data_IF_009071504852
#
_entry.id   IF_009071504852
#
_cell.length_a   1.000
_cell.length_b   1.000
_cell.length_c   1.000
_cell.angle_alpha   90.00
_cell.angle_beta   90.00
_cell.angle_gamma   90.00
#
_symmetry.space_group_name_H-M   'P 1'
#
loop_
_entity.id
_entity.type
_entity.pdbx_description
1 polymer ?
#
# COMPACT_ATOMS: atom_id res chain seq x y z
N UNK A 1 12.99 -3.69 -20.09
CA UNK A 1 12.74 -4.08 -18.36
C UNK A 1 11.82 -3.67 -17.76
N UNK A 2 11.75 -2.36 -17.66
CA UNK A 2 10.20 -1.52 -16.89
C UNK A 2 9.26 -2.04 -17.48
N UNK A 3 8.96 -2.34 -18.70
CA UNK A 3 7.73 -2.40 -19.59
C UNK A 3 7.20 -4.11 -19.28
N UNK A 4 8.13 -4.80 -18.67
CA UNK A 4 8.14 -6.38 -18.35
C UNK A 4 7.71 -6.94 -16.80
N UNK A 5 8.47 -5.64 -15.39
CA UNK A 5 8.15 -5.74 -14.62
C UNK A 5 6.54 -5.31 -14.50
N UNK A 6 5.92 -4.10 -15.40
CA UNK A 6 4.86 -3.49 -15.04
C UNK A 6 4.04 -4.82 -15.30
N UNK A 7 4.12 -5.16 -16.58
CA UNK A 7 3.47 -6.39 -16.92
C UNK A 7 2.95 -7.58 -15.77
N UNK A 8 4.46 -7.95 -15.16
CA UNK A 8 4.25 -9.04 -14.25
C UNK A 8 3.33 -8.68 -12.91
N UNK A 9 3.40 -6.72 -12.36
CA UNK A 9 2.80 -6.70 -11.25
C UNK A 9 1.00 -6.21 -11.59
N UNK A 10 1.03 -5.74 -13.34
CA UNK A 10 -0.41 -5.23 -13.71
C UNK A 10 -1.64 -6.62 -14.03
N UNK A 11 -0.75 -7.25 -14.65
CA UNK A 11 -1.71 -8.60 -15.62
C UNK A 11 -1.62 -9.93 -15.39
N UNK A 12 -0.20 -10.27 -14.76
CA UNK A 12 0.00 -12.08 -14.25
C UNK A 12 -0.13 -11.76 -12.78
N UNK A 13 0.42 -11.17 -12.30
CA UNK A 13 0.29 -11.39 -10.60
C UNK A 13 -0.71 -10.04 -10.00
N UNK A 14 -2.04 -10.89 -9.65
CA UNK A 14 -3.39 -10.20 -9.01
C UNK A 14 -3.36 -10.29 -7.17
N UNK A 15 -2.77 -11.49 -6.53
CA UNK A 15 -3.00 -11.62 -4.96
C UNK A 15 -1.40 -12.19 -4.75
N UNK A 16 -1.67 -11.79 -3.23
CA UNK A 16 -0.14 -12.25 -3.10
C UNK A 16 -0.24 -14.05 -3.36
N UNK A 17 -1.08 -14.94 -3.23
CA UNK A 17 -0.69 -16.02 -3.43
C UNK A 17 -0.42 -16.50 -5.09
N UNK A 18 -0.51 -15.86 -5.61
CA UNK A 18 0.11 -15.63 -7.39
C UNK A 18 2.05 -15.31 -7.01
N UNK A 19 2.09 -15.37 -6.34
CA UNK A 19 3.88 -14.78 -5.76
C UNK A 19 4.43 -15.88 -6.07
N UNK A 20 5.59 -16.01 -6.87
CA UNK A 20 6.41 -17.48 -7.11
C UNK A 20 7.52 -17.49 -6.54
N UNK A 21 7.96 -16.74 -6.07
CA UNK A 21 9.09 -16.52 -5.39
C UNK A 21 9.04 -16.19 -3.30
N UNK A 22 9.53 -17.19 -2.66
CA UNK A 22 9.76 -17.31 -1.28
C UNK A 22 9.95 -15.89 -1.00
N UNK A 23 10.47 -14.49 -1.25
CA UNK A 23 10.90 -13.71 -0.89
C UNK A 23 10.10 -12.32 -0.21
N UNK A 24 8.40 -12.93 0.25
CA UNK A 24 7.23 -12.74 0.93
C UNK A 24 7.43 -12.75 2.55
N UNK A 25 7.87 -11.44 3.32
CA UNK A 25 7.63 -11.57 5.13
C UNK A 25 6.63 -12.29 5.26
N UNK A 26 6.52 -12.85 6.66
CA UNK A 26 5.13 -13.30 7.30
C UNK A 26 4.80 -12.15 8.18
N UNK A 27 3.56 -11.66 7.88
CA UNK A 27 3.08 -10.88 8.79
C UNK A 27 2.94 -10.67 10.35
N UNK A 28 3.44 -12.25 10.37
CA UNK A 28 3.23 -12.45 11.79
C UNK A 28 4.73 -11.90 12.74
N UNK A 29 5.41 -11.43 11.92
CA UNK A 29 6.45 -10.76 12.50
C UNK A 29 6.22 -9.06 12.53
N UNK A 30 5.24 -9.11 12.16
CA UNK A 30 4.95 -7.28 12.42
C UNK A 30 4.45 -6.83 13.74
N UNK A 31 4.73 -5.34 14.23
CA UNK A 31 4.46 -5.40 15.62
C UNK A 31 2.84 -4.89 15.51
N UNK A 32 2.75 -4.90 17.19
CA UNK A 32 1.38 -5.11 16.88
C UNK A 32 0.31 -3.71 16.16
N UNK A 33 0.82 -2.46 16.87
CA UNK A 33 0.56 -1.32 16.07
C UNK A 33 0.11 -1.21 14.56
N UNK A 34 1.32 -1.92 13.92
CA UNK A 34 1.13 -2.53 12.65
C UNK A 34 -0.47 -3.34 11.81
N UNK A 35 -0.15 -4.48 12.89
CA UNK A 35 -1.05 -5.53 12.67
C UNK A 35 -3.00 -4.75 12.73
N UNK A 36 -2.32 -4.05 13.95
CA UNK A 36 -3.93 -3.50 14.20
C UNK A 36 -4.32 -2.72 13.27
N UNK A 37 -3.31 -1.88 12.33
CA UNK A 37 -3.70 -0.64 11.07
C UNK A 37 -4.03 -1.64 9.91
N UNK A 38 -3.38 -3.07 9.71
CA UNK A 38 -3.35 -4.02 8.48
C UNK A 38 -5.31 -4.11 9.04
N UNK A 39 -5.98 -4.60 10.06
CA UNK A 39 -7.39 -4.66 10.30
C UNK A 39 -7.80 -3.90 9.83
N UNK A 40 -7.53 -2.07 9.90
CA UNK A 40 -8.57 -1.50 9.20
C UNK A 40 -8.63 -1.19 7.46
N UNK A 41 -7.88 -1.72 6.65
CA UNK A 41 -7.38 -2.04 5.36
C UNK A 41 -8.56 -3.19 4.58
N UNK A 42 -9.16 -2.80 3.66
CA UNK A 42 -9.57 -3.83 2.92
C UNK A 42 -9.10 -5.11 2.32
N UNK A 43 -9.72 -6.18 2.80
CA UNK A 43 -9.52 -7.01 2.47
C UNK A 43 -8.55 -7.06 0.64
N UNK A 44 -9.57 -6.74 0.05
CA UNK A 44 -9.09 -6.82 -1.27
C UNK A 44 -7.19 -6.31 -1.46
N UNK A 45 -7.16 -4.75 -0.85
CA UNK A 45 -6.02 -4.32 -0.69
C UNK A 45 -4.92 -5.15 -0.45
N UNK A 46 -5.39 -5.94 1.14
CA UNK A 46 -4.57 -6.76 1.79
C UNK A 46 -3.83 -8.30 1.24
N UNK A 47 -4.68 -8.52 0.26
CA UNK A 47 -4.56 -9.66 -0.19
C UNK A 47 -3.89 -9.54 -1.86
N UNK A 48 -3.71 -8.51 -2.27
CA UNK A 48 -3.00 -7.52 -3.02
C UNK A 48 -1.76 -7.21 -3.13
N UNK A 49 -0.80 -7.61 -1.91
CA UNK A 49 0.02 -7.18 -1.14
C UNK A 49 1.30 -7.82 -1.73
N UNK A 50 2.63 -7.47 -2.69
CA UNK A 50 3.17 -8.29 -2.74
C UNK A 50 4.42 -7.63 -2.30
N UNK A 51 4.48 -7.17 -1.40
CA UNK A 51 5.88 -6.30 -0.81
C UNK A 51 6.46 -7.57 -0.40
N UNK A 52 8.33 -6.99 0.12
CA UNK A 52 9.15 -8.06 0.45
C UNK A 52 9.32 -7.89 1.65
N UNK A 53 8.54 -6.90 2.92
CA UNK A 53 8.62 -7.03 4.23
C UNK A 53 7.94 -5.38 3.81
N UNK A 54 8.19 -4.98 5.22
CA UNK A 54 7.75 -3.83 5.94
C UNK A 54 8.71 -2.75 6.43
N UNK A 55 9.29 -1.39 5.87
CA UNK A 55 9.59 -0.29 6.07
C UNK A 55 9.05 0.82 6.26
N UNK A 56 8.31 0.51 7.44
CA UNK A 56 7.69 2.03 8.53
C UNK A 56 8.85 2.23 9.68
N UNK A 57 8.98 3.22 9.35
CA UNK A 57 10.05 4.39 10.28
C UNK A 57 8.90 4.50 11.32
N UNK A 58 9.66 4.39 12.41
CA UNK A 58 9.01 5.15 13.48
C UNK A 58 8.92 6.73 13.96
N UNK A 59 7.78 7.44 14.19
CA UNK A 59 7.34 8.68 14.82
C UNK A 59 7.07 9.73 13.75
N UNK A 60 5.84 8.92 12.76
CA UNK A 60 5.68 9.31 11.58
C UNK A 60 4.12 10.53 12.07
N UNK A 61 3.71 10.80 12.94
CA UNK A 61 2.87 11.68 13.09
C UNK A 61 2.97 12.72 12.87
N UNK A 62 2.08 13.54 12.10
CA UNK A 62 2.15 14.68 11.42
C UNK A 62 2.76 15.11 10.45
N UNK A 63 3.45 13.73 9.65
CA UNK A 63 4.72 13.87 8.81
C UNK A 63 4.05 13.52 7.12
N UNK A 64 4.50 13.72 6.03
CA UNK A 64 4.50 13.98 4.70
C UNK A 64 4.78 12.65 4.20
N UNK A 65 4.16 12.11 4.06
CA UNK A 65 5.67 10.48 3.35
C UNK A 65 5.16 10.10 1.77
N UNK A 66 6.27 9.77 1.39
CA UNK A 66 6.24 9.09 -0.30
C UNK A 66 6.62 8.19 -0.78
N UNK A 67 5.32 7.11 -0.76
CA UNK A 67 5.83 5.84 -0.84
C UNK A 67 5.88 5.31 -2.29
N UNK A 68 7.02 4.55 -2.77
CA UNK A 68 7.98 4.57 -3.82
C UNK A 68 7.37 2.89 -4.24
N UNK A 69 6.94 3.52 -5.20
CA UNK A 69 6.21 1.72 -5.75
C UNK A 69 5.35 0.93 -4.49
N UNK A 70 4.01 1.98 -4.60
CA UNK A 70 3.20 1.57 -3.55
C UNK A 70 2.01 0.42 -4.26
N UNK A 71 2.23 0.31 -5.01
CA UNK A 71 1.11 -0.99 -5.93
C UNK A 71 -0.73 -1.02 -5.44
N UNK A 72 -1.19 -1.28 -4.67
CA UNK A 72 -2.49 -1.66 -4.64
C UNK A 72 -2.69 -0.29 -2.91
N UNK A 73 -1.78 -0.18 -2.59
CA UNK A 73 -1.74 0.83 -1.46
C UNK A 73 -1.72 0.42 -0.16
N UNK A 74 -1.41 -0.95 0.30
CA UNK A 74 -1.14 -1.20 1.39
C UNK A 74 -0.67 -0.75 2.23
N UNK A 75 0.37 -0.20 1.89
CA UNK A 75 1.84 0.53 2.99
C UNK A 75 1.20 1.83 2.89
N UNK A 76 0.48 2.46 2.21
CA UNK A 76 -0.12 3.48 2.12
C UNK A 76 -1.06 3.91 3.12
N UNK A 77 -1.97 3.12 3.26
CA UNK A 77 -3.13 3.05 4.11
C UNK A 77 -2.50 2.58 5.76
N UNK A 78 -1.59 1.89 5.44
CA UNK A 78 -1.05 1.54 7.11
C UNK A 78 -0.40 3.10 7.33
N UNK A 79 0.63 4.01 6.64
CA UNK A 79 0.91 4.90 6.74
C UNK A 79 -0.32 6.54 7.07
N UNK A 80 -1.18 6.36 6.41
CA UNK A 80 -2.02 7.06 6.21
C UNK A 80 -2.99 7.02 7.76
N UNK A 81 -2.93 5.92 8.55
CA UNK A 81 -3.18 6.14 9.59
C UNK A 81 -2.04 6.36 11.01
N UNK A 82 -1.05 6.34 10.34
CA UNK A 82 0.66 6.37 11.86
C UNK A 82 0.76 7.89 11.15
N UNK A 83 0.40 8.71 10.33
CA UNK A 83 0.51 10.04 10.01
C UNK A 83 -1.19 10.91 10.72
N UNK A 84 -1.69 10.00 10.38
CA UNK A 84 -2.92 10.72 11.25
C UNK A 84 -3.58 11.61 10.09
N UNK A 85 -4.77 12.73 10.44
CA UNK A 85 -5.55 13.94 9.77
C UNK A 85 -4.50 14.99 9.28
N UNK A 86 -3.43 15.44 10.05
CA UNK A 86 -2.79 16.27 9.85
C UNK A 86 -1.36 16.18 8.96
N UNK A 87 -1.45 14.78 8.49
CA UNK A 87 0.01 14.10 7.71
C UNK A 87 -0.60 13.84 6.64
N UNK A 88 0.69 13.64 5.50
CA UNK A 88 0.03 13.28 4.30
C UNK A 88 0.78 12.16 4.05
N UNK A 89 0.01 11.09 2.92
CA UNK A 89 0.93 10.04 2.33
C UNK A 89 0.73 10.25 0.83
N UNK A 90 2.03 9.65 -0.12
CA UNK A 90 1.98 10.16 -1.56
C UNK A 90 1.95 8.90 -1.99
N UNK A 91 1.23 7.67 -2.46
CA UNK A 91 1.59 6.54 -3.25
C UNK A 91 1.86 7.08 -4.85
N UNK A 92 3.07 6.49 -5.43
CA UNK A 92 3.43 6.06 -6.70
C UNK A 92 3.52 4.99 -7.22
N UNK A 93 3.06 4.25 -8.43
CA UNK A 93 3.71 3.07 -8.83
C UNK A 93 3.34 3.28 -10.22
N UNK A 94 3.97 2.67 -11.45
CA UNK A 94 3.80 2.73 -12.49
C UNK A 94 2.75 1.63 -13.30
N UNK A 95 2.06 0.91 -12.29
CA UNK A 95 1.45 0.23 -13.25
C UNK A 95 0.00 0.38 -13.20
N UNK A 96 -0.88 0.83 -14.14
CA UNK A 96 -1.79 1.06 -14.17
C UNK A 96 -2.91 0.73 -13.18
N UNK A 97 -3.16 -0.54 -13.37
CA UNK A 97 -4.07 -1.21 -12.71
C UNK A 97 -3.84 -1.40 -10.83
N UNK A 98 -2.54 -1.28 -10.81
CA UNK A 98 -2.54 -1.44 -9.45
C UNK A 98 -3.11 0.06 -8.89
N UNK A 99 -2.29 1.07 -9.38
CA UNK A 99 -2.72 2.33 -8.73
C UNK A 99 -4.46 2.21 -8.71
N UNK A 100 -5.41 1.95 -10.02
CA UNK A 100 -6.59 2.12 -10.12
C UNK A 100 -7.06 1.10 -8.97
N UNK A 101 -6.83 0.15 -8.47
CA UNK A 101 -7.36 -0.76 -7.37
C UNK A 101 -7.14 0.25 -6.07
N UNK A 102 -5.73 0.69 -5.73
CA UNK A 102 -5.57 1.59 -4.72
C UNK A 102 -6.50 2.79 -4.96
N UNK A 103 -7.01 3.40 -5.77
CA UNK A 103 -8.14 4.66 -6.24
C UNK A 103 -9.19 3.85 -5.44
N UNK A 104 -9.47 3.08 -5.92
CA UNK A 104 -10.77 2.53 -6.52
C UNK A 104 -11.49 2.35 -4.45
N UNK A 105 -10.26 1.70 -3.94
CA UNK A 105 -10.69 1.86 -2.10
C UNK A 105 -10.88 3.06 -1.61
N UNK A 106 -9.86 4.71 -1.68
CA UNK A 106 -9.73 5.44 -1.04
C UNK A 106 -11.10 5.28 -0.24
N UNK A 107 -11.78 5.78 -1.09
CA UNK A 107 -12.92 5.99 -0.22
C UNK A 107 -13.90 5.52 0.65
N UNK A 108 -13.71 3.96 0.66
CA UNK A 108 -13.70 3.49 1.95
C UNK A 108 -12.64 3.75 2.69
N UNK A 109 -11.23 3.53 2.81
CA UNK A 109 -10.26 3.60 3.50
C UNK A 109 -10.85 5.49 4.27
N UNK A 110 -10.98 6.15 3.46
CA UNK A 110 -11.27 7.85 4.00
C UNK A 110 -12.66 7.96 5.06
N UNK A 111 -13.77 7.12 4.72
CA UNK A 111 -15.23 7.09 5.60
C UNK A 111 -14.66 6.41 7.05
N UNK A 112 -13.77 4.93 6.53
CA UNK A 112 -13.24 3.90 8.02
C UNK A 112 -11.83 5.04 8.50
N UNK A 113 -11.08 5.62 8.23
CA UNK A 113 -10.36 6.38 9.02
C UNK A 113 -10.85 7.92 9.44
N UNK A 114 -11.59 8.49 9.25
CA UNK A 114 -12.80 9.54 8.93
C UNK A 114 -11.65 10.90 8.83
N UNK A 115 -10.47 10.61 7.99
CA UNK A 115 -10.04 11.75 7.12
C UNK A 115 -9.78 11.73 6.10
N UNK A 116 -9.19 12.25 5.72
CA UNK A 116 -8.85 11.91 3.49
C UNK A 116 -7.34 12.56 3.48
N UNK A 117 -6.09 11.61 3.78
CA UNK A 117 -4.83 12.31 3.19
C UNK A 117 -4.13 11.61 2.97
N UNK A 118 -4.88 10.86 1.95
CA UNK A 118 -3.89 9.34 0.84
C UNK A 118 -4.18 10.62 -0.22
N UNK A 119 -2.66 10.12 -1.63
CA UNK A 119 -3.28 10.58 -2.70
C UNK A 119 -2.33 9.54 -3.56
N UNK A 120 -2.24 9.56 -5.11
CA UNK A 120 -2.39 8.19 -6.01
C UNK A 120 -1.85 8.60 -6.74
N UNK A 121 -0.18 8.66 -7.30
CA UNK A 121 0.15 8.80 -8.67
C UNK A 121 0.50 7.73 -9.51
N UNK A 122 -0.15 7.50 -10.92
CA UNK A 122 0.85 6.30 -11.58
C UNK A 122 1.73 7.63 -12.53
N UNK A 123 2.76 6.42 -12.44
CA UNK A 123 4.36 6.99 -12.49
C UNK A 123 5.70 6.28 -12.38
N UNK A 124 6.77 6.49 -12.90
CA UNK A 124 7.66 5.92 -12.90
C UNK A 124 8.85 6.39 -11.38
N UNK A 125 9.67 5.89 -11.32
CA UNK A 125 10.18 6.13 -10.43
C UNK A 125 12.10 6.13 -10.95
#
# INVERSE_FOLDING_TARGET
MKEEVKKYYGEILKKSVDLQTNACCTRDSYPKYIKDCIKNIHTEVVESYYGCGLVIPDCLEDCNVLDLGCGTGMDVYILSQLVGKNGKVTGIDMTHEQIGKAIKFQKYHNEKFGFENTTFIEGYI
#
